data_IF_890316594147
#
_entry.id   IF_890316594147
#
_cell.length_a   1.000
_cell.length_b   1.000
_cell.length_c   1.000
_cell.angle_alpha   90.00
_cell.angle_beta   90.00
_cell.angle_gamma   90.00
#
_symmetry.space_group_name_H-M   'P 1'
#
loop_
_entity.id
_entity.type
_entity.pdbx_description
1 polymer ?
#
# COMPACT_ATOMS: atom_id res chain seq x y z
N UNK A 1 -44.15 98.38 -7.85
CA UNK A 1 -43.64 97.73 -6.79
C UNK A 1 -44.19 96.06 -6.72
N UNK A 2 -43.69 95.91 -7.34
CA UNK A 2 -44.69 94.20 -7.41
C UNK A 2 -43.62 93.29 -6.19
N UNK A 3 -43.95 92.49 -5.74
CA UNK A 3 -43.84 91.90 -4.88
C UNK A 3 -42.83 90.87 -5.48
N UNK A 4 -41.61 90.86 -5.44
CA UNK A 4 -40.85 89.31 -5.78
C UNK A 4 -41.11 88.30 -4.44
N UNK A 5 -41.35 87.37 -5.27
CA UNK A 5 -41.64 86.04 -4.20
C UNK A 5 -40.30 85.50 -3.40
N UNK A 6 -39.87 85.70 -2.04
CA UNK A 6 -39.06 85.32 -1.35
C UNK A 6 -39.00 83.60 -1.38
N UNK A 7 -39.29 83.10 -2.34
CA UNK A 7 -38.99 81.47 -2.26
C UNK A 7 -37.80 80.79 -2.04
N UNK A 8 -36.97 80.86 -0.82
CA UNK A 8 -35.87 79.99 0.27
C UNK A 8 -36.84 78.39 0.07
N UNK A 9 -37.18 77.55 -0.46
CA UNK A 9 -37.29 75.93 -1.35
C UNK A 9 -37.02 75.76 -2.52
N UNK A 10 -35.28 75.85 -2.50
CA UNK A 10 -34.93 75.30 -3.36
C UNK A 10 -33.78 74.58 -2.77
N UNK A 11 -33.76 73.21 -2.09
CA UNK A 11 -32.54 72.12 -1.87
C UNK A 11 -32.96 72.44 -0.36
N UNK A 12 -33.54 71.43 0.45
CA UNK A 12 -33.36 70.79 1.22
C UNK A 12 -31.86 69.74 1.61
N UNK A 13 -31.23 69.66 2.24
CA UNK A 13 -30.27 68.78 2.59
C UNK A 13 -31.03 67.50 3.00
N UNK A 14 -30.80 66.41 2.73
CA UNK A 14 -31.53 65.23 2.89
C UNK A 14 -30.00 63.96 3.40
N UNK A 15 -30.19 63.84 4.78
CA UNK A 15 -29.12 63.00 5.50
C UNK A 15 -28.81 61.75 4.36
N UNK A 16 -28.05 61.42 3.52
CA UNK A 16 -27.83 59.93 3.04
C UNK A 16 -27.41 59.24 3.39
N UNK A 17 -28.33 58.23 4.19
CA UNK A 17 -27.39 57.34 4.64
C UNK A 17 -26.56 56.36 3.60
N UNK A 18 -25.64 56.03 3.33
CA UNK A 18 -24.45 55.66 3.10
C UNK A 18 -24.71 54.34 3.11
N UNK A 19 -24.60 53.70 4.05
CA UNK A 19 -25.25 51.61 4.45
C UNK A 19 -26.14 51.19 3.47
N UNK A 20 -27.59 52.49 3.55
CA UNK A 20 -28.57 52.38 3.00
C UNK A 20 -28.63 51.82 1.22
N UNK A 21 -27.65 52.82 1.14
CA UNK A 21 -27.58 52.99 -0.83
C UNK A 21 -26.33 52.56 -0.97
N UNK A 22 -25.09 52.19 -0.18
CA UNK A 22 -23.90 50.93 -1.09
C UNK A 22 -24.03 49.67 -0.46
N UNK A 23 -24.83 49.09 1.02
CA UNK A 23 -24.56 47.95 1.04
C UNK A 23 -26.07 47.53 0.86
N UNK A 24 -26.00 46.21 0.41
CA UNK A 24 -27.14 45.63 -0.19
C UNK A 24 -28.11 44.84 1.65
N UNK A 25 -29.33 45.26 1.62
CA UNK A 25 -30.07 45.08 2.44
C UNK A 25 -30.10 43.83 3.29
N UNK A 26 -30.40 43.20 2.36
CA UNK A 26 -31.15 41.89 2.21
C UNK A 26 -29.50 40.86 2.84
N UNK A 27 -28.25 40.90 2.26
CA UNK A 27 -27.29 40.30 2.41
C UNK A 27 -26.17 40.92 3.65
N UNK A 28 -26.35 42.30 4.10
CA UNK A 28 -25.61 42.68 4.79
C UNK A 28 -25.85 42.45 6.30
N UNK A 29 -25.29 41.64 7.23
CA UNK A 29 -25.41 41.97 8.78
C UNK A 29 -25.45 43.40 9.50
N UNK A 30 -24.78 43.72 9.15
CA UNK A 30 -24.08 45.19 9.87
C UNK A 30 -23.31 45.62 8.20
N UNK A 31 -23.43 47.64 8.95
CA UNK A 31 -22.56 48.12 7.89
C UNK A 31 -22.14 48.97 9.14
N UNK A 32 -20.40 49.10 9.02
CA UNK A 32 -19.48 50.37 9.33
C UNK A 32 -19.09 51.56 8.90
N UNK A 33 -19.14 52.40 9.45
CA UNK A 33 -18.46 53.56 8.80
C UNK A 33 -17.04 54.07 9.22
N UNK A 34 -16.19 53.90 8.65
CA UNK A 34 -15.23 54.42 8.73
C UNK A 34 -15.01 56.03 9.32
N UNK A 35 -14.96 56.73 10.37
CA UNK A 35 -14.58 57.98 11.00
C UNK A 35 -13.78 58.86 9.79
N UNK A 36 -14.74 60.06 9.51
CA UNK A 36 -13.84 60.55 8.97
C UNK A 36 -13.67 60.74 7.32
N UNK A 37 -14.23 59.29 6.41
CA UNK A 37 -13.71 58.90 5.10
C UNK A 37 -15.19 58.86 4.41
N UNK A 38 -16.30 58.88 4.96
CA UNK A 38 -17.84 58.50 4.01
C UNK A 38 -17.17 57.15 3.50
N UNK A 39 -16.77 56.53 4.26
CA UNK A 39 -16.55 54.87 3.42
C UNK A 39 -17.31 54.10 4.50
N UNK A 40 -18.43 53.55 3.48
CA UNK A 40 -19.00 52.19 4.44
C UNK A 40 -18.44 50.83 4.15
N UNK A 41 -18.66 49.98 4.93
CA UNK A 41 -17.69 48.66 5.30
C UNK A 41 -19.10 47.63 5.59
N UNK A 42 -19.36 46.67 4.19
CA UNK A 42 -20.60 45.38 4.36
C UNK A 42 -19.88 44.55 4.88
N UNK A 43 -20.87 44.37 6.50
CA UNK A 43 -20.07 42.75 6.90
C UNK A 43 -21.41 42.19 6.48
N UNK A 44 -20.88 40.87 5.73
CA UNK A 44 -22.00 40.14 5.48
C UNK A 44 -22.63 39.06 5.90
N UNK A 45 -24.24 38.86 5.58
CA UNK A 45 -24.37 37.32 6.36
C UNK A 45 -23.55 36.44 5.55
N UNK A 46 -23.69 35.00 6.90
CA UNK A 46 -22.80 34.01 5.91
C UNK A 46 -23.44 33.40 4.59
N UNK A 47 -24.54 33.51 4.07
CA UNK A 47 -24.77 33.08 2.90
C UNK A 47 -24.64 34.28 1.77
N UNK A 48 -24.03 35.46 2.27
CA UNK A 48 -23.52 36.30 1.02
C UNK A 48 -22.10 36.52 1.34
N UNK A 49 -21.56 37.12 0.11
CA UNK A 49 -20.36 37.88 0.55
C UNK A 49 -20.40 38.73 -0.72
N UNK A 50 -18.68 39.82 -0.98
CA UNK A 50 -18.23 40.97 -1.86
C UNK A 50 -18.82 41.94 -0.90
N UNK A 51 -17.92 43.20 -1.35
CA UNK A 51 -17.81 44.64 -0.85
C UNK A 51 -18.95 44.52 -0.43
N UNK A 52 -20.12 44.86 -1.06
CA UNK A 52 -21.92 44.93 -0.94
C UNK A 52 -22.67 44.36 -0.23
N UNK A 53 -22.34 42.88 -0.31
CA UNK A 53 -22.86 41.72 0.02
C UNK A 53 -24.03 41.22 -0.79
N UNK A 54 -23.60 41.79 -2.07
CA UNK A 54 -25.18 41.49 -2.90
C UNK A 54 -25.15 40.35 -3.81
N UNK A 55 -24.09 39.58 -3.44
CA UNK A 55 -23.84 38.42 -4.05
C UNK A 55 -24.09 37.22 -3.23
N UNK A 56 -24.74 35.90 -3.44
CA UNK A 56 -24.40 34.92 -3.17
C UNK A 56 -23.16 34.27 -2.86
N UNK A 57 -22.62 33.74 -1.31
CA UNK A 57 -21.71 33.44 -1.31
C UNK A 57 -21.07 32.58 -2.08
N UNK A 58 -20.09 32.40 -2.79
CA UNK A 58 -19.13 31.63 -3.38
C UNK A 58 -18.02 30.64 -2.27
N UNK A 59 -18.17 29.57 -2.06
CA UNK A 59 -17.01 29.24 -1.17
C UNK A 59 -16.16 28.51 -2.21
N UNK A 60 -16.37 28.52 -3.50
CA UNK A 60 -14.70 28.37 -4.02
C UNK A 60 -14.05 29.41 -4.29
N UNK A 61 -14.90 31.00 -4.16
CA UNK A 61 -13.55 32.37 -3.86
C UNK A 61 -13.42 32.06 -2.47
N UNK A 62 -14.29 32.64 -1.55
CA UNK A 62 -14.25 32.79 -0.06
C UNK A 62 -15.09 31.98 0.69
N UNK A 63 -14.68 31.64 1.64
CA UNK A 63 -15.26 31.04 3.16
C UNK A 63 -15.49 31.99 3.54
N UNK A 64 -16.65 31.54 4.70
CA UNK A 64 -17.24 32.86 5.79
C UNK A 64 -16.00 32.91 6.89
N UNK A 65 -14.85 32.26 7.19
CA UNK A 65 -13.71 31.87 8.04
C UNK A 65 -12.83 32.53 6.56
N UNK A 66 -12.48 33.59 6.74
CA UNK A 66 -11.30 33.76 5.88
C UNK A 66 -9.62 33.30 5.95
N UNK A 67 -9.36 32.29 7.17
CA UNK A 67 -8.18 31.73 7.52
C UNK A 67 -8.69 30.68 6.73
N UNK A 68 -9.57 29.64 6.51
CA UNK A 68 -9.76 28.69 5.72
C UNK A 68 -9.67 28.85 4.43
N UNK A 69 -9.16 27.24 3.41
CA UNK A 69 -8.40 27.09 2.27
C UNK A 69 -9.74 27.59 1.19
N UNK A 70 -9.96 28.30 0.82
CA UNK A 70 -10.79 28.37 -0.59
C UNK A 70 -10.72 27.39 -1.41
N UNK A 71 -12.01 26.82 -2.08
CA UNK A 71 -12.63 25.91 -2.32
C UNK A 71 -11.66 25.59 -4.10
N UNK A 72 -11.28 26.85 -4.75
CA UNK A 72 -10.25 27.04 -6.36
C UNK A 72 -9.04 26.81 -5.79
N UNK A 73 -8.42 26.78 -4.49
CA UNK A 73 -7.25 26.47 -3.64
C UNK A 73 -7.01 25.17 -3.92
N UNK A 74 -8.07 24.68 -2.52
CA UNK A 74 -8.33 22.85 -2.00
C UNK A 74 -8.23 22.31 -3.56
N UNK A 75 -9.27 22.66 -4.22
CA UNK A 75 -9.02 21.77 -5.43
C UNK A 75 -8.16 21.78 -6.70
N UNK A 76 -7.61 22.53 -6.64
CA UNK A 76 -6.45 22.92 -7.19
C UNK A 76 -6.88 22.86 -8.85
N UNK A 77 -7.39 24.01 -8.88
CA UNK A 77 -7.99 24.20 -9.70
C UNK A 77 -6.87 24.57 -11.51
N UNK A 78 -5.69 25.20 -11.16
CA UNK A 78 -4.44 25.67 -11.42
C UNK A 78 -3.99 24.36 -11.91
N UNK A 79 -4.16 23.12 -11.77
CA UNK A 79 -3.59 21.69 -12.05
C UNK A 79 -4.74 21.32 -12.81
N UNK A 80 -5.68 21.86 -13.01
CA UNK A 80 -6.82 21.25 -13.83
C UNK A 80 -8.33 20.72 -13.42
N UNK A 81 -7.97 20.51 -11.79
CA UNK A 81 -8.58 20.48 -10.99
C UNK A 81 -10.16 21.19 -11.34
N UNK A 82 -11.79 20.73 -10.95
CA UNK A 82 -12.64 21.64 -10.78
C UNK A 82 -12.92 21.70 -8.88
N UNK A 83 -13.98 23.11 -8.97
CA UNK A 83 -14.29 23.34 -7.88
C UNK A 83 -15.85 23.63 -8.22
N UNK A 84 -16.68 22.82 -7.32
CA UNK A 84 -18.06 22.71 -7.46
C UNK A 84 -18.69 23.26 -6.52
N UNK A 85 -19.28 24.54 -6.76
CA UNK A 85 -19.85 25.25 -5.04
C UNK A 85 -21.23 25.11 -4.98
N UNK A 86 -21.37 24.37 -3.80
CA UNK A 86 -23.15 25.08 -3.34
C UNK A 86 -23.43 26.49 -2.86
N UNK A 87 -23.98 27.36 -3.60
CA UNK A 87 -23.61 29.12 -3.65
C UNK A 87 -24.64 29.18 -1.85
N UNK A 88 -24.35 30.39 -1.58
CA UNK A 88 -24.97 30.34 -0.22
C UNK A 88 -24.49 29.96 1.08
N UNK A 89 -23.19 28.98 0.86
CA UNK A 89 -22.93 28.30 2.05
C UNK A 89 -21.04 28.22 1.52
N UNK A 90 -20.09 27.66 2.63
CA UNK A 90 -18.94 27.46 2.48
C UNK A 90 -18.74 25.54 1.85
N UNK A 91 -19.73 25.19 1.55
CA UNK A 91 -19.71 23.61 1.25
C UNK A 91 -19.49 23.91 -0.68
N UNK A 92 -18.22 22.94 -0.73
CA UNK A 92 -17.70 23.13 -2.47
C UNK A 92 -17.59 21.33 -2.13
N UNK A 93 -17.31 20.95 -3.85
CA UNK A 93 -16.98 19.45 -4.02
C UNK A 93 -15.70 19.63 -4.54
N UNK A 94 -14.90 18.79 -4.60
CA UNK A 94 -13.43 18.72 -6.25
C UNK A 94 -13.64 17.53 -6.80
N UNK A 95 -13.54 18.04 -7.77
CA UNK A 95 -13.75 17.07 -9.15
C UNK A 95 -11.49 17.06 -9.38
N UNK A 96 -11.32 16.12 -8.90
CA UNK A 96 -9.44 15.93 -9.17
C UNK A 96 -9.01 15.59 -10.83
N UNK A 97 -8.15 16.02 -11.17
CA UNK A 97 -7.56 15.87 -12.66
C UNK A 97 -6.96 14.56 -12.36
N UNK A 98 -6.38 13.78 -13.44
CA UNK A 98 -5.89 12.45 -13.51
C UNK A 98 -4.75 12.58 -12.55
N UNK A 99 -3.76 13.19 -12.31
CA UNK A 99 -2.72 13.77 -11.88
C UNK A 99 -2.72 13.84 -10.17
N UNK A 100 -3.79 14.21 -9.80
CA UNK A 100 -4.22 14.79 -8.26
C UNK A 100 -5.29 13.68 -7.93
N UNK A 101 -5.19 13.78 -6.22
CA UNK A 101 -6.39 12.96 -5.83
C UNK A 101 -6.40 13.67 -4.44
N UNK A 102 -7.85 13.19 -3.94
CA UNK A 102 -7.92 13.95 -2.45
C UNK A 102 -6.88 13.22 -1.22
N UNK A 103 -6.09 14.59 -0.93
CA UNK A 103 -5.10 13.92 0.22
C UNK A 103 -6.45 13.58 2.06
N UNK A 104 -6.33 12.70 2.00
CA UNK A 104 -6.82 12.21 3.52
C UNK A 104 -6.48 12.79 4.46
N UNK A 105 -5.18 13.24 4.60
CA UNK A 105 -4.69 14.13 5.71
C UNK A 105 -5.56 14.98 6.51
N UNK A 106 -6.49 15.78 5.33
CA UNK A 106 -7.13 16.94 5.34
C UNK A 106 -8.65 16.84 5.78
N UNK A 107 -9.26 17.35 6.56
CA UNK A 107 -10.76 16.89 7.09
C UNK A 107 -11.47 18.03 5.60
N UNK A 108 -11.00 18.33 4.79
CA UNK A 108 -11.91 18.99 3.45
C UNK A 108 -11.68 18.28 2.12
N UNK A 109 -12.87 18.73 1.37
CA UNK A 109 -12.56 18.26 0.33
C UNK A 109 -11.58 19.17 -0.55
N UNK A 110 -10.56 18.48 -1.35
CA UNK A 110 -9.46 18.53 -1.93
C UNK A 110 -8.72 17.71 -3.18
N UNK A 111 -7.77 18.20 -4.30
CA UNK A 111 -7.08 17.53 -4.85
C UNK A 111 -5.70 17.54 -4.75
N UNK A 112 -4.88 17.69 -3.85
CA UNK A 112 -3.77 18.12 -2.75
C UNK A 112 -3.17 16.92 -2.59
N UNK A 113 -2.81 15.70 -2.76
CA UNK A 113 -2.53 14.53 -2.55
C UNK A 113 -1.93 14.15 -4.55
N UNK A 114 -0.80 14.05 -4.37
CA UNK A 114 -0.82 13.35 -6.30
C UNK A 114 -1.51 11.75 -6.03
N UNK A 115 -2.06 11.75 -7.06
CA UNK A 115 -2.17 10.61 -7.63
C UNK A 115 -1.11 9.21 -7.85
N UNK A 116 -0.66 8.73 -6.59
CA UNK A 116 0.00 7.84 -7.28
C UNK A 116 -0.78 6.51 -7.12
N UNK A 117 -0.29 5.88 -8.38
CA UNK A 117 -0.93 4.58 -8.75
C UNK A 117 -0.76 3.29 -7.62
N UNK A 118 0.16 3.74 -6.40
CA UNK A 118 -0.23 2.60 -5.21
C UNK A 118 -1.33 2.92 -4.26
N UNK A 119 -2.11 3.84 -5.35
CA UNK A 119 -3.07 4.06 -4.38
C UNK A 119 -4.89 3.40 -4.91
N UNK A 120 -4.40 2.94 -5.75
CA UNK A 120 -5.34 2.25 -7.14
C UNK A 120 -4.83 0.83 -7.45
N UNK A 121 -3.35 0.45 -7.25
CA UNK A 121 -2.68 -0.96 -7.62
C UNK A 121 -2.31 -1.57 -6.31
N UNK A 122 -2.94 -2.93 -6.39
CA UNK A 122 -2.65 -3.57 -5.02
C UNK A 122 -1.99 -4.71 -5.23
N UNK A 123 -0.50 -4.92 -4.08
CA UNK A 123 0.30 -5.68 -3.85
C UNK A 123 -0.26 -6.80 -2.91
N UNK A 124 -0.26 -7.92 -3.07
CA UNK A 124 -0.91 -8.55 -2.38
C UNK A 124 -0.52 -8.47 -1.20
N UNK A 125 0.78 -9.21 -1.30
CA UNK A 125 1.52 -9.50 0.22
C UNK A 125 2.87 -8.37 0.23
N UNK A 126 2.69 -7.65 -0.33
CA UNK A 126 4.05 -6.76 -0.36
C UNK A 126 3.83 -5.21 -0.33
N UNK A 127 5.18 -4.74 -0.03
CA UNK A 127 4.81 -3.25 -0.27
C UNK A 127 4.95 -2.59 -1.82
N UNK A 128 3.86 -1.49 -1.92
CA UNK A 128 3.76 -1.21 -3.26
C UNK A 128 5.06 0.39 -2.98
N UNK A 129 5.37 0.86 -4.19
CA UNK A 129 5.80 1.52 -4.19
C UNK A 129 5.92 2.13 -5.62
N UNK A 130 5.83 3.58 -5.94
CA UNK A 130 5.47 4.52 -6.85
C UNK A 130 6.37 5.14 -7.55
N UNK A 131 6.70 5.30 -8.72
CA UNK A 131 8.10 6.36 -9.04
C UNK A 131 7.42 7.68 -9.09
N UNK A 132 8.66 8.38 -8.79
CA UNK A 132 8.34 9.81 -8.53
C UNK A 132 7.53 10.92 -9.10
N UNK A 133 6.87 10.50 -10.45
CA UNK A 133 5.98 11.33 -11.29
C UNK A 133 5.02 9.94 -11.27
N UNK A 134 4.71 8.97 -9.84
CA UNK A 134 3.34 8.31 -9.56
C UNK A 134 2.96 7.63 -11.36
N UNK A 135 3.69 7.72 -11.80
CA UNK A 135 3.04 7.17 -13.21
C UNK A 135 3.34 5.60 -12.97
N UNK A 136 4.70 5.02 -12.93
CA UNK A 136 4.86 3.03 -12.53
C UNK A 136 4.33 3.06 -10.98
N UNK A 137 4.16 1.68 -11.35
CA UNK A 137 4.42 1.22 -9.76
C UNK A 137 5.22 0.16 -10.01
N UNK A 138 6.02 -0.85 -8.91
CA UNK A 138 6.46 -1.96 -7.92
C UNK A 138 6.04 -2.01 -7.01
N UNK A 139 6.07 -3.43 -7.13
CA UNK A 139 5.43 -4.23 -5.37
C UNK A 139 6.48 -5.22 -5.07
N UNK A 140 7.33 -4.71 -4.36
CA UNK A 140 8.32 -5.28 -3.66
C UNK A 140 7.87 -6.41 -2.67
N UNK A 141 7.82 -7.70 -3.25
CA UNK A 141 7.72 -9.20 -2.84
C UNK A 141 8.46 -9.64 -1.37
N UNK A 142 7.96 -9.75 -0.13
CA UNK A 142 8.96 -10.64 0.56
C UNK A 142 9.32 -12.54 0.31
N UNK A 143 10.10 -12.59 0.95
CA UNK A 143 10.98 -13.57 0.59
C UNK A 143 9.91 -14.83 0.37
N UNK A 144 8.52 -15.35 1.06
CA UNK A 144 7.66 -16.08 0.85
C UNK A 144 6.92 -15.60 -0.40
N UNK A 145 7.20 -14.98 -1.27
CA UNK A 145 5.94 -14.62 -2.36
C UNK A 145 6.46 -13.99 -3.30
N UNK A 146 6.05 -14.15 -4.30
CA UNK A 146 6.34 -13.49 -5.88
C UNK A 146 5.23 -13.61 -6.97
N UNK A 147 6.03 -13.60 -7.99
CA UNK A 147 4.94 -12.67 -9.01
C UNK A 147 4.64 -10.80 -9.21
N UNK A 148 4.05 -10.53 -10.39
CA UNK A 148 4.05 -8.81 -10.20
C UNK A 148 3.49 -8.06 -9.39
N UNK A 149 2.37 -9.04 -8.49
CA UNK A 149 1.64 -8.11 -7.48
C UNK A 149 1.94 -9.10 -5.97
N UNK A 150 3.06 -9.95 -6.06
CA UNK A 150 2.58 -10.50 -5.04
C UNK A 150 2.09 -11.70 -4.76
N UNK A 151 1.41 -12.15 -5.62
CA UNK A 151 0.05 -12.95 -5.70
C UNK A 151 0.48 -14.12 -5.36
N UNK A 152 2.08 -15.16 -5.72
CA UNK A 152 2.27 -16.18 -5.84
C UNK A 152 2.93 -16.01 -4.15
N UNK A 153 2.14 -17.82 -4.15
CA UNK A 153 3.32 -17.97 -2.49
C UNK A 153 4.36 -19.20 -3.09
N UNK A 154 5.56 -18.67 -2.13
CA UNK A 154 6.82 -19.71 -2.69
C UNK A 154 6.89 -20.53 -2.02
N UNK A 155 7.18 -22.05 -2.15
CA UNK A 155 7.36 -23.22 -1.42
C UNK A 155 8.75 -23.01 -0.17
N UNK A 156 8.40 -23.37 0.85
CA UNK A 156 9.83 -23.94 1.82
C UNK A 156 10.18 -24.97 1.25
N UNK A 157 11.94 -25.34 1.26
CA UNK A 157 12.63 -26.30 0.98
C UNK A 157 11.99 -27.35 2.65
N UNK A 158 11.88 -28.60 2.14
CA UNK A 158 11.48 -29.73 3.13
C UNK A 158 12.99 -30.40 3.37
N UNK A 159 13.03 -31.28 4.73
CA UNK A 159 13.72 -31.95 5.18
C UNK A 159 14.53 -32.68 3.99
N UNK A 160 15.93 -32.72 3.98
CA UNK A 160 16.44 -34.02 2.68
C UNK A 160 15.78 -35.29 3.43
N UNK A 161 15.83 -36.24 2.54
CA UNK A 161 15.55 -37.95 2.62
C UNK A 161 16.99 -38.43 3.06
N UNK A 162 16.98 -39.19 3.93
CA UNK A 162 18.22 -40.05 4.10
C UNK A 162 19.19 -40.46 2.89
N UNK A 163 20.32 -40.11 2.72
CA UNK A 163 21.11 -40.79 1.72
C UNK A 163 20.99 -41.91 1.16
N UNK A 164 21.11 -41.94 -0.42
CA UNK A 164 20.91 -43.59 -0.87
C UNK A 164 22.27 -44.10 -0.47
N UNK A 165 21.88 -45.46 -0.81
CA UNK A 165 23.08 -46.31 -0.84
C UNK A 165 24.33 -46.02 -1.84
N UNK A 166 25.52 -45.94 -2.01
CA UNK A 166 26.19 -46.00 -3.00
C UNK A 166 26.18 -46.79 -4.05
N UNK A 167 26.05 -46.07 -5.01
CA UNK A 167 25.98 -46.81 -6.67
C UNK A 167 27.29 -45.95 -7.12
N UNK A 168 28.22 -47.20 -7.76
CA UNK A 168 28.01 -48.89 -7.55
C UNK A 168 28.32 -49.03 -5.94
N UNK A 169 27.52 -50.24 -5.91
CA UNK A 169 27.69 -50.69 -4.45
C UNK A 169 29.25 -51.23 -3.77
N UNK A 170 29.95 -51.63 -4.95
CA UNK A 170 31.16 -51.68 -4.93
C UNK A 170 32.34 -51.46 -6.44
N UNK A 171 33.33 -51.21 -6.07
CA UNK A 171 34.54 -51.25 -7.34
C UNK A 171 35.88 -50.62 -6.46
N UNK A 172 36.68 -51.36 -6.49
CA UNK A 172 37.86 -50.56 -6.51
C UNK A 172 38.68 -49.59 -7.85
N UNK A 173 38.52 -48.65 -7.15
CA UNK A 173 39.06 -47.23 -8.28
C UNK A 173 37.88 -46.89 -9.03
N UNK A 174 36.68 -47.53 -8.84
CA UNK A 174 35.22 -46.46 -9.44
C UNK A 174 35.25 -45.48 -8.03
N UNK A 175 34.73 -44.55 -8.91
CA UNK A 175 34.11 -43.39 -7.79
C UNK A 175 32.28 -44.02 -8.06
N UNK A 176 32.63 -44.02 -6.77
CA UNK A 176 30.61 -44.43 -6.15
C UNK A 176 29.96 -42.89 -5.53
N UNK A 177 29.21 -42.88 -5.76
CA UNK A 177 28.17 -41.57 -5.59
C UNK A 177 26.67 -41.78 -4.68
N UNK A 178 26.30 -41.29 -3.67
CA UNK A 178 25.10 -41.50 -3.04
C UNK A 178 24.33 -40.31 -3.15
N UNK A 179 23.13 -39.84 -3.02
CA UNK A 179 22.38 -39.08 -3.56
C UNK A 179 21.24 -38.81 -2.10
N UNK A 180 20.85 -37.91 -2.05
CA UNK A 180 19.57 -37.64 -1.21
C UNK A 180 19.20 -36.25 -1.75
N UNK A 181 17.57 -36.24 -1.87
CA UNK A 181 16.68 -35.66 -2.49
C UNK A 181 15.60 -34.79 -1.33
N UNK A 182 14.84 -33.59 -1.68
CA UNK A 182 14.15 -33.05 -1.10
C UNK A 182 13.20 -32.33 -1.86
N UNK A 183 11.88 -31.92 -1.54
CA UNK A 183 10.79 -31.62 -1.84
C UNK A 183 10.32 -29.90 -1.39
N UNK A 184 9.65 -29.34 -2.29
CA UNK A 184 9.47 -28.13 -2.18
C UNK A 184 7.75 -28.11 -1.70
N UNK A 185 8.09 -27.77 -0.51
CA UNK A 185 6.64 -27.97 0.30
C UNK A 185 6.04 -26.13 0.25
N UNK A 186 4.44 -26.10 0.22
CA UNK A 186 3.52 -24.96 -0.34
C UNK A 186 3.87 -24.47 -1.53
N UNK A 187 4.59 -24.89 -1.90
CA UNK A 187 4.27 -24.30 -3.30
C UNK A 187 5.35 -24.91 -4.68
N UNK A 188 5.65 -24.40 -5.39
CA UNK A 188 6.07 -25.13 -6.69
C UNK A 188 7.42 -24.55 -6.75
N UNK A 189 7.65 -23.40 -6.37
CA UNK A 189 8.58 -22.49 -6.42
C UNK A 189 9.42 -22.08 -5.05
N UNK A 190 10.99 -22.93 -4.89
CA UNK A 190 11.43 -22.95 -3.51
C UNK A 190 12.74 -22.07 -4.16
N UNK A 191 13.12 -21.24 -3.95
CA UNK A 191 14.30 -19.95 -3.89
C UNK A 191 15.41 -20.92 -3.36
N UNK A 192 16.51 -20.85 -4.00
CA UNK A 192 17.99 -21.10 -3.41
C UNK A 192 18.11 -22.43 -3.17
N UNK A 193 19.30 -23.42 -3.10
CA UNK A 193 19.80 -24.58 -2.96
C UNK A 193 19.00 -25.19 -4.00
N UNK A 194 19.79 -26.72 -4.15
CA UNK A 194 19.50 -27.59 -5.03
C UNK A 194 18.09 -29.04 -4.79
N UNK A 195 17.50 -29.17 -4.99
CA UNK A 195 16.52 -30.11 -4.89
C UNK A 195 17.24 -31.90 -4.73
N UNK A 196 18.10 -31.98 -5.35
CA UNK A 196 18.92 -32.63 -5.63
C UNK A 196 20.64 -32.75 -5.05
N UNK A 197 21.20 -33.72 -3.92
CA UNK A 197 22.75 -33.13 -3.44
C UNK A 197 23.16 -34.63 -3.88
N UNK A 198 24.28 -34.54 -4.57
CA UNK A 198 25.23 -35.68 -4.53
C UNK A 198 26.17 -35.80 -4.18
N UNK A 199 26.90 -36.78 -3.32
CA UNK A 199 28.03 -37.03 -2.99
C UNK A 199 28.77 -38.07 -3.03
N UNK A 200 30.55 -37.89 -2.88
CA UNK A 200 31.50 -39.06 -3.64
C UNK A 200 31.82 -39.83 -2.10
N UNK A 201 31.31 -41.26 -2.15
CA UNK A 201 31.35 -42.31 -1.02
C UNK A 201 33.20 -42.06 -0.43
N UNK A 202 33.22 -41.90 0.52
CA UNK A 202 34.26 -42.06 1.17
C UNK A 202 35.07 -43.45 1.48
N UNK A 203 34.12 -44.60 1.28
CA UNK A 203 34.81 -46.33 1.08
C UNK A 203 34.91 -46.48 0.23
N UNK A 204 36.39 -46.74 -0.17
CA UNK A 204 36.40 -47.76 -1.65
C UNK A 204 36.14 -49.42 -1.03
N UNK A 205 34.88 -49.83 -1.17
CA UNK A 205 35.02 -51.34 -0.75
C UNK A 205 35.05 -52.13 -2.35
N UNK A 206 36.04 -52.90 -2.34
CA UNK A 206 36.34 -53.94 -3.19
C UNK A 206 34.98 -55.09 -3.45
N UNK A 207 34.92 -55.32 -4.82
CA UNK A 207 34.19 -56.29 -5.47
C UNK A 207 34.41 -57.41 -5.06
N UNK A 208 33.22 -58.14 -4.87
CA UNK A 208 33.46 -59.87 -4.95
C UNK A 208 34.30 -60.54 -5.44
N UNK A 209 34.44 -60.43 -6.85
CA UNK A 209 34.98 -60.67 -7.83
C UNK A 209 36.31 -59.98 -7.87
N UNK A 210 36.85 -58.50 -7.50
CA UNK A 210 37.92 -58.22 -6.89
C UNK A 210 38.68 -58.96 -6.02
N UNK A 211 37.96 -58.85 -5.18
CA UNK A 211 38.74 -59.55 -3.64
C UNK A 211 39.07 -61.05 -3.65
N UNK A 212 38.32 -62.16 -4.95
CA UNK A 212 38.56 -63.27 -5.41
C UNK A 212 39.91 -63.26 -6.20
N UNK A 213 39.66 -62.17 -6.97
CA UNK A 213 41.59 -61.97 -7.87
C UNK A 213 42.62 -61.81 -6.86
N UNK A 214 42.51 -60.88 -5.74
CA UNK A 214 43.42 -60.44 -4.81
C UNK A 214 43.80 -62.01 -3.69
N UNK A 215 42.80 -62.74 -3.49
CA UNK A 215 42.80 -64.00 -2.98
C UNK A 215 43.15 -63.48 -1.45
N UNK A 216 41.94 -62.74 -1.08
CA UNK A 216 41.11 -62.36 0.01
C UNK A 216 39.81 -63.55 0.50
N UNK A 217 39.83 -63.30 1.77
CA UNK A 217 38.36 -64.52 1.45
C UNK A 217 36.88 -63.33 1.96
N UNK A 218 35.44 -64.49 1.86
CA UNK A 218 35.19 -63.66 2.20
C UNK A 218 34.58 -62.89 3.70
N UNK A 219 35.23 -62.75 4.36
CA UNK A 219 35.78 -61.69 5.55
C UNK A 219 36.02 -60.32 5.61
N UNK A 220 36.54 -60.15 3.77
CA UNK A 220 36.48 -58.75 3.10
C UNK A 220 35.34 -58.11 2.68
N UNK A 221 34.28 -58.72 2.22
CA UNK A 221 33.13 -58.40 2.10
C UNK A 221 32.63 -57.45 3.52
N UNK A 222 32.40 -56.39 2.35
CA UNK A 222 31.26 -55.37 3.38
C UNK A 222 30.24 -56.07 3.69
N UNK A 223 29.87 -55.51 5.02
CA UNK A 223 28.16 -55.82 5.47
C UNK A 223 27.32 -56.20 4.49
N UNK A 224 26.39 -56.79 4.38
CA UNK A 224 25.25 -57.22 3.20
C UNK A 224 24.65 -56.41 2.95
N UNK A 225 24.22 -54.99 3.86
CA UNK A 225 23.30 -53.94 3.81
C UNK A 225 23.30 -52.91 2.40
N UNK A 226 24.58 -53.80 1.36
CA UNK A 226 24.56 -52.77 0.39
C UNK A 226 23.45 -53.52 -1.03
N UNK A 227 23.18 -54.41 -0.88
CA UNK A 227 22.47 -55.67 -2.17
C UNK A 227 20.90 -55.09 -2.61
N UNK A 228 20.43 -53.83 -1.22
CA UNK A 228 19.15 -53.29 -1.32
C UNK A 228 18.80 -52.21 -1.89
N UNK A 229 19.79 -51.87 -2.86
CA UNK A 229 19.96 -50.07 -3.30
C UNK A 229 19.03 -49.57 -4.41
N UNK A 230 18.10 -49.32 -3.84
CA UNK A 230 16.64 -48.67 -5.02
C UNK A 230 17.78 -47.30 -5.08
N UNK A 231 17.30 -46.74 -6.08
CA UNK A 231 17.57 -45.21 -6.59
C UNK A 231 16.72 -43.87 -5.70
N UNK A 232 17.37 -42.75 -4.92
CA UNK A 232 17.02 -42.09 -4.11
C UNK A 232 15.08 -41.96 -4.52
N UNK A 233 14.53 -42.90 -4.05
CA UNK A 233 13.19 -42.27 -4.17
C UNK A 233 12.74 -41.54 -3.10
N UNK A 234 11.72 -40.29 -3.34
CA UNK A 234 11.45 -39.53 -2.60
C UNK A 234 10.35 -40.15 -1.81
N UNK A 235 10.75 -40.52 -0.48
CA UNK A 235 9.52 -41.15 0.51
C UNK A 235 8.52 -40.32 0.76
N UNK A 236 7.02 -40.15 -0.16
CA UNK A 236 6.55 -39.38 -0.39
C UNK A 236 5.72 -39.56 1.09
N UNK A 237 5.52 -40.49 1.69
CA UNK A 237 4.44 -40.72 3.34
C UNK A 237 5.20 -40.53 4.64
N UNK A 238 7.07 -40.38 4.12
CA UNK A 238 7.89 -39.47 5.33
C UNK A 238 7.39 -38.41 4.90
N UNK A 239 7.38 -37.51 3.71
CA UNK A 239 7.09 -36.29 3.66
C UNK A 239 5.70 -35.82 3.91
N UNK A 240 4.83 -36.66 3.73
CA UNK A 240 3.18 -36.24 4.03
C UNK A 240 3.55 -36.12 5.85
N UNK A 241 4.16 -37.08 6.10
CA UNK A 241 3.60 -36.95 7.95
C UNK A 241 4.81 -36.10 8.63
N UNK A 242 5.61 -35.69 7.97
CA UNK A 242 6.33 -34.54 8.26
C UNK A 242 5.97 -33.19 7.90
N UNK A 243 5.15 -33.05 6.94
CA UNK A 243 4.33 -32.11 6.52
C UNK A 243 2.72 -32.04 7.15
N UNK A 244 2.14 -32.96 8.06
CA UNK A 244 1.34 -32.90 8.93
C UNK A 244 1.60 -32.71 10.35
N UNK A 245 3.12 -33.07 10.43
CA UNK A 245 3.26 -32.78 11.98
C UNK A 245 3.73 -31.47 12.63
N UNK A 246 3.94 -30.55 11.18
CA UNK A 246 4.27 -29.30 11.13
C UNK A 246 3.35 -28.40 11.09
N UNK A 247 2.33 -29.10 10.46
CA UNK A 247 1.26 -28.18 10.36
C UNK A 247 0.41 -28.48 11.37
N UNK A 248 0.19 -29.40 12.49
CA UNK A 248 -0.03 -29.44 13.77
C UNK A 248 0.55 -28.73 14.95
N UNK A 249 2.39 -28.68 14.65
CA UNK A 249 2.75 -27.79 15.57
C UNK A 249 2.89 -26.36 15.33
N UNK A 250 2.92 -25.75 13.94
CA UNK A 250 2.12 -24.57 13.76
C UNK A 250 1.03 -24.42 14.40
N UNK A 251 -0.05 -25.10 13.62
CA UNK A 251 -1.22 -24.40 14.48
C UNK A 251 -1.54 -24.57 16.24
N UNK A 252 -0.98 -25.36 17.02
CA UNK A 252 -0.15 -25.74 18.28
C UNK A 252 0.34 -24.12 18.53
N UNK A 253 1.40 -24.10 18.25
CA UNK A 253 2.16 -22.30 18.49
C UNK A 253 1.40 -20.84 18.17
N UNK A 254 0.20 -21.28 16.94
CA UNK A 254 -0.36 -19.77 16.86
C UNK A 254 -1.30 -19.95 17.78
N UNK A 255 -2.21 -20.91 18.66
CA UNK A 255 -3.11 -21.39 19.20
C UNK A 255 -2.22 -20.99 21.01
N UNK A 256 -1.20 -21.39 21.26
CA UNK A 256 -0.18 -20.96 22.14
C UNK A 256 -0.29 -19.31 22.62
N UNK A 257 0.34 -18.93 21.62
CA UNK A 257 0.38 -17.57 20.94
C UNK A 257 -0.52 -16.45 21.43
N UNK A 258 -1.87 -16.79 20.75
CA UNK A 258 -2.77 -15.88 20.56
C UNK A 258 -4.18 -16.37 22.39
N UNK A 259 -3.95 -17.12 22.74
CA UNK A 259 -3.93 -17.61 24.53
C UNK A 259 -3.19 -16.86 25.24
N UNK A 260 -1.63 -16.60 24.76
CA UNK A 260 -1.12 -15.67 25.55
C UNK A 260 -1.52 -14.30 25.64
N UNK A 261 -1.62 -14.29 23.93
CA UNK A 261 -2.27 -12.81 23.98
C UNK A 261 -3.38 -12.34 24.89
N UNK A 262 -4.03 -13.24 25.03
CA UNK A 262 -5.31 -13.33 26.08
C UNK A 262 -5.35 -13.03 27.51
N UNK A 263 -4.60 -13.94 27.80
CA UNK A 263 -4.20 -14.04 29.30
C UNK A 263 -3.60 -13.16 29.61
N UNK A 264 -2.59 -11.97 28.39
CA UNK A 264 -1.74 -10.89 29.16
C UNK A 264 -2.56 -9.53 28.64
N UNK A 265 -3.90 -9.40 27.93
CA UNK A 265 -4.60 -8.31 28.11
C UNK A 265 -5.54 -7.98 29.12
#
# INVERSE_FOLDING_TARGET
WERIPSSDEIGACVAIDICETYCDSFGTRRCDLILGTAIAVCVCKLTHMGPTCSLPRDPCIELSEKEKMPGNMACNIGQGGRCIPTFGSDFYECRCPSTWTKDYSLDFENCLALKDRCMSEVCVRGDCISSADGSETLCICPEEAYGERCENLRGSWGHWTPWSSCSPACGSGKIRHRERVRGCLYGDSCRGGKRRQVEVCPENVPCPDELVTLGLGPEALAPQDVLQGGEAQPNFDLQRAYALKYRRHSLLIQVLKFVFLLLCA
#
